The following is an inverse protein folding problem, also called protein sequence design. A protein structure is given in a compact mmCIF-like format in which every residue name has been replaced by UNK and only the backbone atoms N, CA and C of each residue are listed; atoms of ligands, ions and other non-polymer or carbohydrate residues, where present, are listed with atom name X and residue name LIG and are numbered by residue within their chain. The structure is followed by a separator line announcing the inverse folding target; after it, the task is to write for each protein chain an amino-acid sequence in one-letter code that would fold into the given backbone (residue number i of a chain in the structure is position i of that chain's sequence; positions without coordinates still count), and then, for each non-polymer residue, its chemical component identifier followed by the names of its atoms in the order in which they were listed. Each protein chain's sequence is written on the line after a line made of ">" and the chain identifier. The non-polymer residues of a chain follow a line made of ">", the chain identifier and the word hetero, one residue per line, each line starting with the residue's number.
data_IF_993507122240
#
_entry.id   IF_993507122240
#
_cell.length_a   1.000
_cell.length_b   1.000
_cell.length_c   1.000
_cell.angle_alpha   90.00
_cell.angle_beta   90.00
_cell.angle_gamma   90.00
#
_symmetry.space_group_name_H-M   'P 1'
#
loop_
_entity.id
_entity.type
_entity.pdbx_description
1 polymer ?
#
# COMPACT_ATOMS: atom_id res chain seq x y z
N UNK A 1 -14.47 -14.96 16.63
CA UNK A 1 -15.58 -14.81 14.39
C UNK A 1 -14.30 -14.26 13.83
N UNK A 2 -14.66 -14.71 12.85
CA UNK A 2 -13.63 -14.49 11.31
C UNK A 2 -14.18 -13.28 11.06
N UNK A 3 -13.32 -11.98 10.84
CA UNK A 3 -13.77 -11.10 10.50
C UNK A 3 -12.66 -10.25 9.52
N UNK A 4 -13.38 -9.13 8.32
CA UNK A 4 -12.34 -8.82 7.42
C UNK A 4 -12.57 -6.89 8.05
N UNK A 5 -11.40 -6.71 8.15
CA UNK A 5 -11.21 -4.74 8.79
C UNK A 5 -10.78 -4.00 7.51
N UNK A 6 -10.92 -2.98 7.13
CA UNK A 6 -11.01 -2.21 6.02
C UNK A 6 -10.68 -0.93 7.09
N UNK A 7 -9.34 -0.11 6.65
CA UNK A 7 -9.30 1.31 7.26
C UNK A 7 -8.63 1.76 6.00
N UNK A 8 -9.64 2.88 5.67
CA UNK A 8 -8.94 4.04 4.65
C UNK A 8 -8.44 5.28 5.47
N UNK A 9 -6.43 4.55 5.21
CA UNK A 9 -5.41 5.84 6.05
C UNK A 9 -5.21 6.59 5.55
N UNK A 10 -5.48 7.10 4.14
CA UNK A 10 -5.76 8.39 3.50
C UNK A 10 -6.58 8.07 2.55
N UNK A 11 -6.97 9.01 1.86
CA UNK A 11 -7.94 9.68 0.87
C UNK A 11 -7.74 10.71 0.02
N UNK A 12 -6.72 11.44 0.18
CA UNK A 12 -6.26 12.77 -0.60
C UNK A 12 -5.77 11.94 -2.18
N UNK A 13 -5.65 12.80 -2.73
CA UNK A 13 -4.99 12.92 -4.38
C UNK A 13 -3.54 13.04 -3.86
N UNK A 14 -3.12 13.10 -4.83
CA UNK A 14 -1.32 13.05 -4.65
C UNK A 14 -0.47 14.16 -4.40
N UNK A 15 -1.01 15.44 -4.06
CA UNK A 15 -1.04 16.84 -3.53
C UNK A 15 -1.30 16.36 -1.36
N UNK A 16 -1.93 15.89 -1.59
CA UNK A 16 -2.94 15.80 0.03
C UNK A 16 -4.12 16.79 -0.11
N UNK A 17 -4.86 17.20 1.18
CA UNK A 17 -5.71 18.27 1.31
C UNK A 17 -5.47 18.79 2.65
N UNK A 18 -4.38 19.88 3.07
CA UNK A 18 -3.99 20.87 2.06
C UNK A 18 -3.13 20.30 1.27
N UNK A 19 -2.88 21.30 0.10
CA UNK A 19 -1.56 21.11 -0.95
C UNK A 19 -0.52 21.79 -0.46
N UNK A 20 0.77 21.64 -0.35
CA UNK A 20 1.91 22.24 0.14
C UNK A 20 1.66 23.56 -0.16
N UNK A 21 1.64 25.29 1.18
CA UNK A 21 1.63 26.43 0.58
C UNK A 21 0.16 26.39 0.96
N UNK A 22 -0.48 25.84 2.06
CA UNK A 22 -2.23 26.23 2.82
C UNK A 22 -3.19 25.87 1.52
N UNK A 23 -3.34 25.22 0.54
CA UNK A 23 -4.23 25.51 -0.54
C UNK A 23 -4.98 24.13 -0.45
N UNK A 24 -6.28 24.71 0.13
CA UNK A 24 -7.76 24.01 0.49
C UNK A 24 -8.00 23.52 -0.88
N UNK A 25 -8.11 24.33 -1.78
CA UNK A 25 -8.66 24.16 -2.79
C UNK A 25 -10.22 24.95 -2.26
N UNK A 26 -11.38 23.93 -2.50
CA UNK A 26 -12.88 23.83 -2.20
C UNK A 26 -13.16 23.69 -1.07
N UNK A 27 -12.16 23.04 -0.64
CA UNK A 27 -12.55 22.69 0.90
C UNK A 27 -12.14 23.96 2.09
N UNK A 28 -13.52 23.60 3.28
CA UNK A 28 -13.29 24.50 4.13
C UNK A 28 -12.35 24.40 5.01
N UNK A 29 -10.85 25.12 5.30
CA UNK A 29 -9.97 25.14 6.14
C UNK A 29 -10.22 24.95 7.46
N UNK A 30 -11.57 25.21 7.85
CA UNK A 30 -12.20 24.89 9.22
C UNK A 30 -12.88 23.57 9.85
N UNK A 31 -12.69 22.94 8.86
CA UNK A 31 -13.21 21.50 8.92
C UNK A 31 -11.96 20.57 9.18
N UNK A 32 -11.92 20.25 10.07
CA UNK A 32 -10.28 19.43 10.12
C UNK A 32 -10.40 18.01 9.36
N UNK A 33 -11.90 17.11 9.48
CA UNK A 33 -11.98 16.00 8.26
C UNK A 33 -11.63 16.54 6.93
N UNK A 34 -11.61 18.03 6.37
CA UNK A 34 -11.02 17.96 5.36
C UNK A 34 -9.41 17.97 4.93
N UNK A 35 -8.65 17.66 6.37
CA UNK A 35 -7.36 17.33 6.14
C UNK A 35 -7.08 15.87 5.50
N UNK A 36 -7.05 15.32 4.25
CA UNK A 36 -6.63 14.29 3.88
C UNK A 36 -4.87 13.62 3.50
N UNK A 37 -4.65 13.11 3.95
CA UNK A 37 -3.48 12.28 3.74
C UNK A 37 -3.34 11.15 1.99
N UNK A 38 -2.42 11.06 1.59
CA UNK A 38 -2.02 10.50 0.47
C UNK A 38 -2.74 8.92 0.67
N UNK A 39 -3.37 8.51 -0.95
CA UNK A 39 -4.11 7.12 -0.69
C UNK A 39 -3.58 6.34 0.03
N UNK A 40 -3.90 5.34 0.62
CA UNK A 40 -3.51 3.89 1.36
C UNK A 40 -4.44 2.90 2.23
N UNK A 41 -4.72 1.77 2.09
CA UNK A 41 -6.07 1.43 2.72
C UNK A 41 -5.24 -0.09 3.39
N UNK A 42 -5.64 -0.40 4.74
CA UNK A 42 -4.79 -1.09 5.75
C UNK A 42 -6.35 -1.94 5.58
N UNK A 43 -5.91 -3.32 5.36
CA UNK A 43 -6.74 -4.64 5.11
C UNK A 43 -6.69 -5.78 6.37
N UNK A 44 -8.00 -6.00 7.20
CA UNK A 44 -6.87 -6.72 7.89
C UNK A 44 -7.69 -8.00 8.14
N UNK A 45 -7.57 -9.16 8.28
CA UNK A 45 -8.42 -10.26 9.03
C UNK A 45 -8.06 -10.68 10.22
N UNK A 46 -9.46 -10.83 10.80
CA UNK A 46 -9.09 -11.25 12.55
C UNK A 46 -10.19 -12.36 12.54
N UNK A 47 -8.84 -13.24 13.58
CA UNK A 47 -10.05 -14.39 14.11
C UNK A 47 -9.61 -14.90 15.14
N UNK A 48 -9.76 -16.51 15.95
CA UNK A 48 -9.16 -16.38 17.18
C UNK A 48 -7.61 -16.63 17.14
N UNK A 49 -6.79 -16.93 16.10
CA UNK A 49 -5.77 -17.63 16.01
C UNK A 49 -4.75 -16.35 15.57
N UNK A 50 -5.20 -15.22 15.25
CA UNK A 50 -4.52 -13.80 14.89
C UNK A 50 -4.98 -13.17 13.99
N UNK A 51 -4.25 -11.84 14.06
CA UNK A 51 -4.69 -10.92 12.12
C UNK A 51 -3.54 -11.33 11.27
N UNK A 52 -3.65 -11.35 10.50
CA UNK A 52 -3.47 -10.95 9.03
C UNK A 52 -3.32 -9.48 8.58
N UNK A 53 -2.44 -9.02 7.91
CA UNK A 53 -2.18 -7.33 7.91
C UNK A 53 -1.91 -7.45 6.67
N UNK A 54 -2.30 -6.80 5.58
CA UNK A 54 -1.76 -5.97 4.41
C UNK A 54 -1.93 -4.42 4.59
N UNK A 55 -1.16 -3.84 3.98
CA UNK A 55 -0.97 -2.44 3.52
C UNK A 55 -1.06 -2.58 2.11
N UNK A 56 -2.16 -1.61 1.42
CA UNK A 56 -2.13 -1.45 -0.40
C UNK A 56 -1.63 0.00 0.01
N UNK A 57 -0.35 0.17 -0.74
CA UNK A 57 0.58 1.33 -1.18
C UNK A 57 0.46 1.82 0.09
N UNK A 58 2.27 2.11 0.09
CA UNK A 58 3.05 3.11 1.10
C UNK A 58 3.31 4.79 0.65
N UNK A 59 2.20 5.41 0.68
CA UNK A 59 1.96 6.71 0.44
C UNK A 59 3.13 7.60 1.34
N UNK A 60 3.60 8.81 1.06
CA UNK A 60 4.42 9.41 1.73
C UNK A 60 3.87 9.80 3.08
N UNK A 61 2.86 9.41 3.24
CA UNK A 61 2.18 9.80 4.59
C UNK A 61 2.36 8.81 6.10
N UNK A 62 2.71 7.10 5.50
CA UNK A 62 2.93 5.79 5.50
C UNK A 62 2.87 6.17 7.04
N UNK A 63 4.29 6.87 7.47
CA UNK A 63 4.63 6.80 9.04
C UNK A 63 3.71 7.62 9.79
N UNK A 64 3.16 8.82 9.49
CA UNK A 64 2.27 9.10 10.48
C UNK A 64 0.52 8.26 10.22
N UNK A 65 0.31 7.58 9.18
CA UNK A 65 -0.94 6.78 8.82
C UNK A 65 -1.05 5.69 10.07
N UNK A 66 0.58 4.76 10.07
CA UNK A 66 0.44 3.39 10.81
C UNK A 66 0.92 3.73 12.17
N UNK A 67 1.22 4.79 12.77
CA UNK A 67 1.08 5.25 13.81
C UNK A 67 -0.28 5.52 14.39
N UNK A 68 -1.03 6.10 14.12
CA UNK A 68 -2.53 6.82 14.10
C UNK A 68 -3.32 5.58 13.90
N UNK A 69 -2.94 4.28 13.05
CA UNK A 69 -3.50 2.98 13.36
C UNK A 69 -3.61 2.45 14.00
N UNK A 70 -2.00 2.65 15.06
CA UNK A 70 -1.44 1.83 15.85
C UNK A 70 -1.48 0.19 15.30
N UNK A 71 -0.61 0.77 14.42
CA UNK A 71 -0.26 -0.82 13.27
C UNK A 71 1.88 -1.01 13.25
N UNK A 72 2.37 -1.68 13.83
CA UNK A 72 4.19 -1.86 14.42
C UNK A 72 4.14 -3.30 13.40
N UNK A 73 3.09 -3.57 12.74
CA UNK A 73 3.65 -5.17 12.01
C UNK A 73 3.08 -5.10 10.69
N UNK A 74 3.52 -5.75 9.72
CA UNK A 74 2.41 -6.18 8.34
C UNK A 74 3.07 -7.69 7.71
N UNK A 75 2.24 -8.79 7.37
CA UNK A 75 2.80 -9.86 6.55
C UNK A 75 2.67 -9.17 5.13
N UNK A 76 2.11 -8.35 4.74
CA UNK A 76 2.78 -7.90 3.48
C UNK A 76 2.10 -6.72 2.88
N UNK A 77 2.98 -5.88 2.06
CA UNK A 77 2.92 -4.52 1.27
C UNK A 77 2.17 -5.41 -0.32
N UNK A 78 1.13 -4.34 -0.91
CA UNK A 78 0.74 -4.71 -1.94
C UNK A 78 0.14 -3.43 -3.07
N UNK A 79 1.13 -3.78 -4.24
CA UNK A 79 0.85 -1.72 -5.09
C UNK A 79 -0.09 -1.84 -5.83
N UNK A 80 -0.64 -1.02 -6.41
CA UNK A 80 -1.62 -0.38 -6.99
C UNK A 80 -0.49 -0.37 -8.18
N UNK A 81 0.11 0.42 -8.21
CA UNK A 81 0.89 1.03 -9.33
C UNK A 81 2.45 1.88 -8.44
N UNK A 82 3.02 2.47 -9.35
CA UNK A 82 4.65 3.17 -9.38
C UNK A 82 4.35 4.13 -9.18
N UNK A 83 3.41 5.36 -9.17
CA UNK A 83 3.53 7.00 -9.08
C UNK A 83 3.77 7.18 -7.53
N UNK A 84 4.58 8.35 -7.14
CA UNK A 84 5.47 8.32 -6.06
C UNK A 84 4.36 8.79 -4.81
N UNK A 85 3.01 9.36 -4.97
CA UNK A 85 2.13 9.29 -3.84
C UNK A 85 1.58 7.80 -3.14
N UNK A 86 1.75 6.87 -3.84
CA UNK A 86 1.72 5.46 -3.72
C UNK A 86 3.20 4.57 -3.29
N UNK A 87 4.27 4.78 -3.32
CA UNK A 87 4.89 4.41 -3.13
C UNK A 87 6.38 4.76 -2.50
N UNK A 88 6.65 6.47 -1.83
CA UNK A 88 7.57 7.12 -1.37
C UNK A 88 7.72 6.75 -0.16
N UNK A 89 6.70 6.34 0.43
CA UNK A 89 6.69 5.76 2.01
C UNK A 89 7.66 4.35 2.18
N UNK A 90 7.84 3.69 1.06
CA UNK A 90 8.31 2.52 1.08
C UNK A 90 9.91 2.14 1.89
N UNK A 91 10.56 3.36 2.43
CA UNK A 91 11.50 3.40 3.18
C UNK A 91 10.99 3.12 4.30
N UNK A 92 9.54 3.74 4.98
CA UNK A 92 9.53 3.73 5.94
C UNK A 92 9.44 2.09 7.11
N UNK A 93 9.23 1.20 5.74
CA UNK A 93 9.14 -0.17 5.87
C UNK A 93 9.93 -0.79 6.86
N UNK A 94 11.19 -0.36 7.00
CA UNK A 94 12.62 -0.45 7.71
C UNK A 94 12.38 -0.30 8.93
N UNK A 95 11.12 0.29 9.58
CA UNK A 95 10.71 0.15 11.14
C UNK A 95 9.89 -1.13 11.38
N UNK A 96 9.04 -1.50 10.16
CA UNK A 96 8.50 -2.87 10.59
C UNK A 96 9.47 -3.92 10.50
N UNK A 97 10.38 -3.87 9.42
CA UNK A 97 11.39 -5.21 9.70
C UNK A 97 12.11 -5.29 10.65
N UNK A 98 12.78 -4.45 11.40
CA UNK A 98 13.32 -4.15 12.66
C UNK A 98 12.09 -4.66 13.43
N UNK A 99 10.73 -4.40 14.00
CA UNK A 99 9.97 -4.46 14.55
C UNK A 99 9.72 -6.54 14.92
N UNK A 100 9.52 -6.53 13.32
CA UNK A 100 9.03 -8.26 12.88
C UNK A 100 10.76 -8.94 13.14
N UNK A 101 11.60 -8.26 12.73
CA UNK A 101 12.85 -9.23 12.60
C UNK A 101 12.90 -10.35 11.30
N UNK A 102 11.86 -10.09 10.69
CA UNK A 102 11.90 -10.58 9.16
C UNK A 102 11.65 -9.73 7.95
N UNK A 103 11.87 -10.12 6.51
CA UNK A 103 11.43 -9.14 5.29
C UNK A 103 10.22 -9.15 5.35
N UNK A 104 9.67 -7.99 4.66
CA UNK A 104 8.23 -7.86 4.26
C UNK A 104 8.17 -8.30 2.85
N UNK A 105 7.27 -9.11 2.35
CA UNK A 105 6.61 -9.61 1.41
C UNK A 105 5.92 -8.32 0.45
N UNK A 106 6.25 -7.70 -0.54
CA UNK A 106 6.12 -6.57 -1.16
C UNK A 106 5.32 -7.55 -2.74
N UNK A 107 4.29 -7.18 -2.80
CA UNK A 107 3.53 -7.83 -4.07
C UNK A 107 3.06 -6.63 -4.77
N UNK A 108 3.92 -6.49 -6.31
CA UNK A 108 3.21 -5.94 -7.23
C UNK A 108 3.23 -6.60 -8.27
N UNK A 109 2.70 -6.02 -9.58
CA UNK A 109 3.04 -6.48 -11.20
C UNK A 109 4.51 -6.41 -11.65
N UNK A 110 4.49 -6.38 -13.08
CA UNK A 110 5.80 -6.54 -13.02
C UNK A 110 6.64 -5.08 -13.59
N UNK A 111 5.69 -4.25 -14.24
CA UNK A 111 5.28 -3.09 -14.73
C UNK A 111 6.25 -2.21 -12.94
N UNK A 112 5.09 -2.23 -12.13
CA UNK A 112 5.46 -1.64 -10.43
C UNK A 112 6.72 -2.27 -10.21
N UNK A 113 7.15 -3.37 -10.27
CA UNK A 113 8.48 -3.75 -9.97
C UNK A 113 10.11 -3.68 -10.47
N UNK A 114 9.43 -3.37 -11.86
CA UNK A 114 10.65 -2.75 -11.94
C UNK A 114 11.03 -1.52 -12.03
N UNK A 115 10.26 -0.17 -11.51
CA UNK A 115 10.08 1.07 -11.14
C UNK A 115 10.51 0.96 -9.65
N UNK A 116 10.11 -0.17 -8.94
CA UNK A 116 10.24 -0.32 -7.56
C UNK A 116 12.06 -0.35 -7.54
N UNK A 117 12.64 -1.38 -8.15
CA UNK A 117 13.48 -1.50 -8.29
C UNK A 117 14.77 -1.07 -8.60
N UNK A 118 14.13 -0.49 -9.49
CA UNK A 118 14.93 1.42 -9.82
C UNK A 118 14.74 2.11 -9.03
N UNK A 119 14.05 2.68 -8.21
CA UNK A 119 14.07 3.85 -7.47
C UNK A 119 14.64 3.41 -5.93
N UNK A 120 14.35 1.98 -5.66
CA UNK A 120 14.29 1.41 -4.00
C UNK A 120 15.56 0.65 -3.97
N UNK A 121 16.02 -0.01 -4.64
CA UNK A 121 16.95 -1.63 -4.99
C UNK A 121 17.60 -1.41 -3.95
N UNK A 122 18.26 -0.48 -2.85
CA UNK A 122 18.57 -0.91 -1.89
C UNK A 122 18.02 -1.80 -0.55
N UNK A 123 16.38 -1.94 -1.11
CA UNK A 123 15.50 -2.44 0.02
C UNK A 123 15.19 -3.36 0.08
N UNK A 124 15.51 -3.78 -1.43
CA UNK A 124 15.73 -5.48 -2.28
C UNK A 124 16.70 -6.20 -2.20
N UNK A 125 17.89 -5.55 -2.47
CA UNK A 125 18.95 -5.81 -2.60
C UNK A 125 20.50 -5.66 -2.14
N UNK A 126 20.77 -6.57 -1.77
CA UNK A 126 21.77 -5.90 -1.12
C UNK A 126 23.24 -5.32 -1.34
N UNK A 127 23.74 -3.63 -1.57
CA UNK A 127 24.44 -3.26 -1.85
C UNK A 127 25.72 -4.30 -1.96
N UNK A 128 26.51 -4.10 -2.77
CA UNK A 128 28.08 -5.11 -2.73
C UNK A 128 28.95 -3.79 -1.23
N UNK A 129 29.41 -4.55 -0.70
CA UNK A 129 30.26 -3.98 0.72
C UNK A 129 28.93 -3.08 1.33
N UNK A 130 27.71 -3.32 2.02
CA UNK A 130 27.02 -3.13 2.64
C UNK A 130 26.64 -3.75 3.47
N UNK A 131 26.80 -3.06 5.26
CA UNK A 131 26.99 -3.97 6.27
C UNK A 131 24.73 -3.91 6.20
N UNK A 132 24.08 -3.19 5.37
CA UNK A 132 22.54 -3.38 5.93
C UNK A 132 22.01 -4.48 4.87
N UNK A 133 21.42 -5.45 5.23
CA UNK A 133 20.91 -6.31 4.37
C UNK A 133 19.51 -5.79 3.73
N UNK A 134 18.40 -6.55 3.00
CA UNK A 134 17.65 -5.80 2.38
C UNK A 134 16.65 -6.40 3.11
N UNK A 135 15.10 -5.57 3.00
CA UNK A 135 14.23 -5.34 4.44
C UNK A 135 13.14 -5.83 3.40
N UNK A 136 13.12 -6.35 1.78
CA UNK A 136 11.79 -6.51 1.45
C UNK A 136 12.14 -7.10 0.37
N UNK A 137 10.76 -8.29 0.57
CA UNK A 137 11.00 -9.69 -0.98
C UNK A 137 9.94 -9.44 -1.71
N UNK A 138 10.59 -9.34 -2.90
CA UNK A 138 9.57 -8.56 -3.95
C UNK A 138 8.57 -9.99 -4.77
N UNK A 139 7.18 -10.07 -4.73
CA UNK A 139 6.32 -11.05 -5.58
C UNK A 139 5.62 -10.74 -6.30
N UNK A 140 5.30 -11.38 -7.85
CA UNK A 140 4.69 -10.89 -8.96
C UNK A 140 3.52 -11.19 -8.70
N UNK A 141 2.52 -10.09 -8.82
CA UNK A 141 0.99 -10.43 -8.81
C UNK A 141 1.14 -10.34 -10.95
N UNK A 142 0.47 -12.07 -10.49
CA UNK A 142 -0.30 -12.45 -12.14
C UNK A 142 -1.20 -12.55 -12.41
N UNK A 143 -2.72 -12.44 -11.12
CA UNK A 143 -4.22 -12.64 -10.79
C UNK A 143 -4.14 -12.75 -9.36
N UNK A 144 -5.25 -14.14 -9.66
CA UNK A 144 -5.59 -14.19 -8.08
C UNK A 144 -4.45 -14.01 -6.88
N UNK A 145 -4.00 -13.48 -6.02
CA UNK A 145 -2.96 -13.61 -5.21
C UNK A 145 -3.65 -14.15 -3.68
N UNK A 146 -3.56 -15.04 -3.07
CA UNK A 146 -3.48 -15.12 -1.91
C UNK A 146 -2.11 -14.55 -0.48
N UNK A 147 -2.57 -13.92 0.21
CA UNK A 147 -1.63 -14.06 0.81
C UNK A 147 -1.88 -14.39 2.69
N UNK A 148 -1.05 -14.76 3.18
CA UNK A 148 -1.01 -15.65 4.29
C UNK A 148 -0.61 -14.75 5.48
N UNK A 149 -1.53 -15.30 6.73
CA UNK A 149 -1.06 -13.94 7.82
C UNK A 149 -1.25 -15.39 8.94
N UNK A 150 -1.47 -15.18 10.33
CA UNK A 150 -2.13 -15.46 11.64
C UNK A 150 -3.44 -15.82 11.94
N UNK A 151 -3.99 -14.27 11.02
CA UNK A 151 -5.37 -14.69 10.83
C UNK A 151 -6.05 -15.31 9.73
N UNK A 152 -4.82 -16.34 9.02
CA UNK A 152 -5.96 -16.78 7.99
C UNK A 152 -5.45 -15.92 6.24
N UNK A 153 -6.19 -16.73 5.20
CA UNK A 153 -5.27 -16.33 4.16
C UNK A 153 -6.15 -14.90 3.79
N UNK A 154 -5.73 -13.24 3.35
CA UNK A 154 -6.17 -12.55 2.55
C UNK A 154 -6.47 -13.12 1.27
N UNK A 155 -7.45 -12.76 0.09
CA UNK A 155 -7.37 -12.91 -1.44
C UNK A 155 -7.54 -11.68 -2.25
N UNK A 156 -6.50 -11.22 -2.75
CA UNK A 156 -6.19 -10.28 -3.91
C UNK A 156 -6.87 -10.22 -5.09
N UNK A 157 -8.23 -10.15 -5.59
CA UNK A 157 -8.92 -10.73 -6.90
C UNK A 157 -8.36 -9.23 -7.76
N UNK A 158 -6.85 -8.96 -8.49
CA UNK A 158 -6.64 -7.65 -9.48
C UNK A 158 -7.81 -7.47 -10.44
N UNK A 159 -7.88 -6.68 -11.16
CA UNK A 159 -7.89 -5.63 -12.24
C UNK A 159 -7.51 -5.14 -12.80
N UNK A 160 -6.94 -4.51 -13.60
CA UNK A 160 -5.96 -3.19 -14.79
C UNK A 160 -6.92 -2.26 -14.84
N UNK A 161 -7.17 -1.03 -15.04
CA UNK A 161 -7.32 -0.35 -15.39
C UNK A 161 -6.36 0.96 -16.17
N UNK A 162 -7.00 1.81 -16.79
CA UNK A 162 -5.81 2.86 -17.12
C UNK A 162 -5.76 3.77 -16.40
N UNK A 163 -4.51 4.30 -16.14
CA UNK A 163 -4.16 5.88 -15.83
C UNK A 163 -3.54 6.85 -15.95
N UNK A 164 -3.97 7.93 -16.67
CA UNK A 164 -3.19 8.18 -17.86
C UNK A 164 -2.68 7.73 -18.72
N UNK A 165 -1.29 7.39 -18.67
CA UNK A 165 -0.72 6.68 -19.68
C UNK A 165 0.30 5.45 -19.04
N UNK A 166 0.01 5.13 -17.93
CA UNK A 166 -0.10 3.73 -17.60
C UNK A 166 -1.29 2.83 -16.94
N UNK A 167 -0.99 1.97 -16.37
CA UNK A 167 -2.02 1.03 -15.98
C UNK A 167 -1.83 0.87 -14.89
N UNK A 168 -2.80 1.04 -14.22
CA UNK A 168 -2.66 0.19 -12.74
C UNK A 168 -3.46 -0.50 -12.28
N UNK A 169 -3.30 -1.09 -11.02
CA UNK A 169 -4.51 -2.41 -10.51
C UNK A 169 -5.44 -1.79 -9.59
N UNK A 170 -6.46 -2.34 -9.39
CA UNK A 170 -7.36 -2.35 -8.74
C UNK A 170 -7.57 -3.59 -7.85
N UNK A 171 -7.93 -3.94 -6.43
CA UNK A 171 -8.44 -5.13 -6.09
C UNK A 171 -9.60 -5.00 -5.46
N UNK A 172 -10.38 -6.63 -5.72
CA UNK A 172 -11.36 -6.93 -4.63
C UNK A 172 -11.06 -7.97 -4.19
N UNK A 173 -11.23 -7.13 -2.79
CA UNK A 173 -11.18 -8.13 -1.57
C UNK A 173 -12.13 -8.64 -1.07
N UNK A 174 -12.77 -9.97 -0.78
CA UNK A 174 -14.28 -9.68 -0.48
C UNK A 174 -15.22 -9.31 -0.89
N UNK A 175 -15.78 -8.37 0.32
CA UNK A 175 -17.09 -7.33 -0.21
C UNK A 175 -16.76 -6.30 -0.55
N UNK A 176 -15.02 -5.80 -0.69
CA UNK A 176 -14.67 -4.34 -0.85
C UNK A 176 -13.68 -4.65 -2.37
N UNK A 177 -14.06 -3.55 -3.16
CA UNK A 177 -12.87 -2.73 -4.22
C UNK A 177 -12.75 -1.57 -4.08
N UNK A 178 -11.61 -1.82 -3.99
CA UNK A 178 -10.47 -0.79 -4.11
C UNK A 178 -9.71 -0.50 -5.28
N UNK A 179 -9.64 0.92 -5.66
CA UNK A 179 -9.17 1.66 -6.63
C UNK A 179 -8.89 3.07 -6.50
N UNK A 180 -7.80 3.52 -6.03
CA UNK A 180 -7.62 4.53 -6.09
C UNK A 180 -7.78 5.60 -6.87
N UNK A 181 -7.05 4.84 -8.19
CA UNK A 181 -6.74 6.07 -9.47
C UNK A 181 -7.33 5.12 -10.54
N UNK A 182 -7.98 6.25 -11.44
CA UNK A 182 -8.59 5.33 -12.55
C UNK A 182 -8.89 6.58 -13.80
N UNK A 183 -8.69 6.66 -14.86
CA UNK A 183 -8.80 7.71 -15.83
C UNK A 183 -10.26 6.91 -17.04
N UNK A 184 -9.60 5.80 -17.01
CA UNK A 184 -10.37 4.77 -17.98
C UNK A 184 -10.71 3.64 -17.24
N UNK A 185 -11.61 2.54 -17.70
CA UNK A 185 -11.83 1.43 -17.23
C UNK A 185 -12.77 0.48 -18.55
N UNK A 186 -12.37 -0.77 -18.49
CA UNK A 186 -12.73 -1.59 -19.74
C UNK A 186 -14.06 -2.49 -19.00
N UNK A 187 -14.91 -2.73 -19.64
CA UNK A 187 -16.34 -3.50 -19.32
C UNK A 187 -15.80 -4.55 -18.89
N UNK A 188 -14.86 -5.26 -18.96
CA UNK A 188 -14.61 -6.60 -18.12
C UNK A 188 -13.81 -6.79 -16.78
N UNK A 189 -13.22 -5.36 -16.60
CA UNK A 189 -12.69 -4.56 -14.92
C UNK A 189 -13.87 -4.43 -13.48
#
# INVERSE_FOLDING_TARGET
>A
MDRLRFTILGCGSSGGVPRIGDNWGDCDPKNPKNNRQRCSLLVERLNKTGTTRILIDTSPDMRNQLLDAGVGSLDAVVYTHSHADHVHGLDDLRMIFFNMRTRINVWADQSTQNDLIERFKYAFVQPEASPYPPILDLNTIKGITSIEGNGGPLTFIPFEVKHGNINALGFRIGPLVYLPDVSEMSTDA
#
